data_IF_793694204383
#
_entry.id   IF_793694204383
#
_cell.length_a   1.000
_cell.length_b   1.000
_cell.length_c   1.000
_cell.angle_alpha   90.00
_cell.angle_beta   90.00
_cell.angle_gamma   90.00
#
_symmetry.space_group_name_H-M   'P 1'
#
loop_
_entity.id
_entity.type
_entity.pdbx_description
1 polymer ?
#
# COMPACT_ATOMS: atom_id res chain seq x y z
N UNK A 1 -16.93 -4.86 -6.00
CA UNK A 1 -15.58 -4.43 -6.29
C UNK A 1 -15.92 -2.71 -5.59
N UNK A 2 -14.51 -2.09 -4.93
CA UNK A 2 -14.84 -0.91 -4.51
C UNK A 2 -14.55 0.38 -5.98
N UNK A 3 -15.39 1.31 -6.12
CA UNK A 3 -14.80 2.20 -6.71
C UNK A 3 -13.84 2.65 -6.70
N UNK A 4 -12.25 2.44 -6.78
CA UNK A 4 -11.15 3.12 -6.55
C UNK A 4 -11.02 4.46 -6.90
N UNK A 5 -11.58 4.82 -8.13
CA UNK A 5 -11.67 6.64 -8.76
C UNK A 5 -12.29 7.21 -7.49
N UNK A 6 -13.15 6.92 -7.07
CA UNK A 6 -13.83 7.19 -5.95
C UNK A 6 -13.41 7.49 -4.44
N UNK A 7 -12.73 6.41 -4.27
CA UNK A 7 -11.99 5.98 -3.36
C UNK A 7 -10.98 7.45 -3.03
N UNK A 8 -9.91 7.37 -4.32
CA UNK A 8 -8.87 8.06 -4.71
C UNK A 8 -9.21 9.86 -4.67
N UNK A 9 -10.66 9.90 -5.36
CA UNK A 9 -10.92 11.31 -5.03
C UNK A 9 -11.31 11.78 -3.43
N UNK A 10 -11.60 10.83 -2.52
CA UNK A 10 -12.07 11.11 -1.26
C UNK A 10 -10.76 11.42 -0.74
N UNK A 11 -9.53 10.45 -1.11
CA UNK A 11 -8.65 10.84 -0.51
C UNK A 11 -7.40 12.47 -0.94
N UNK A 12 -7.27 13.14 0.27
CA UNK A 12 -6.25 13.70 0.07
C UNK A 12 -5.00 13.61 -0.44
N UNK A 13 -4.06 12.34 -0.46
CA UNK A 13 -2.88 12.02 -0.65
C UNK A 13 -2.61 10.79 -0.61
N UNK A 14 -1.83 9.90 -1.56
CA UNK A 14 -1.70 8.89 -2.33
C UNK A 14 -0.06 8.64 -1.24
N UNK A 15 0.10 7.43 -0.38
CA UNK A 15 1.56 7.43 -0.01
C UNK A 15 2.11 6.49 -0.89
N UNK A 16 3.44 6.82 -1.73
CA UNK A 16 4.05 5.52 -2.40
C UNK A 16 5.09 5.80 -1.82
N UNK A 17 5.48 3.95 -1.55
CA UNK A 17 6.28 3.67 -0.71
C UNK A 17 7.39 2.20 -1.08
N UNK A 18 8.59 2.61 -1.03
CA UNK A 18 9.61 1.44 -0.93
C UNK A 18 9.96 0.92 0.13
N UNK A 19 9.86 -0.40 -0.28
CA UNK A 19 9.40 -1.52 1.13
C UNK A 19 10.83 -2.44 0.90
N UNK A 20 11.98 -2.15 2.07
CA UNK A 20 13.04 -2.89 1.56
C UNK A 20 13.16 -4.07 2.92
N UNK A 21 12.54 -3.93 3.84
CA UNK A 21 11.96 -5.04 4.97
C UNK A 21 10.63 -5.80 5.43
N UNK A 22 9.83 -6.44 5.47
CA UNK A 22 8.84 -7.31 5.91
C UNK A 22 8.79 -6.84 7.06
N UNK A 23 9.61 -6.94 7.80
CA UNK A 23 9.36 -6.56 9.77
C UNK A 23 8.87 -4.60 9.80
N UNK A 24 9.27 -3.78 8.47
CA UNK A 24 8.63 -2.89 9.64
C UNK A 24 7.01 -2.73 8.52
N UNK A 25 6.31 -3.62 7.60
CA UNK A 25 5.43 -3.57 6.89
C UNK A 25 3.98 -3.39 7.53
N UNK A 26 4.19 -4.06 9.07
CA UNK A 26 2.62 -3.83 9.93
C UNK A 26 2.67 -2.22 10.78
N UNK A 27 3.68 -2.29 11.19
CA UNK A 27 4.10 -1.32 12.20
C UNK A 27 3.64 0.42 10.89
N UNK A 28 4.41 0.27 10.12
CA UNK A 28 3.65 1.43 8.84
C UNK A 28 2.70 1.50 8.63
N UNK A 29 1.74 0.56 8.50
CA UNK A 29 0.75 0.38 7.89
C UNK A 29 -0.45 0.64 9.39
N UNK A 30 -0.12 0.35 10.19
CA UNK A 30 -0.72 0.97 11.76
C UNK A 30 -0.70 2.04 11.75
N UNK A 31 0.76 3.02 11.65
CA UNK A 31 1.01 3.86 11.82
C UNK A 31 0.17 4.88 10.38
N UNK A 32 -0.01 4.27 9.34
CA UNK A 32 -0.81 5.30 8.16
C UNK A 32 -2.36 5.32 8.25
N UNK A 33 -2.76 3.81 9.01
CA UNK A 33 -4.59 4.08 9.25
C UNK A 33 -4.75 4.52 9.98
N UNK A 34 -3.82 4.70 11.45
CA UNK A 34 -4.38 5.57 12.51
C UNK A 34 -4.09 7.20 12.09
N UNK A 35 -3.12 7.55 11.34
CA UNK A 35 -3.34 8.96 11.26
C UNK A 35 -4.12 9.37 9.80
N UNK A 36 -4.82 8.18 9.09
CA UNK A 36 -6.29 8.44 8.50
C UNK A 36 -5.42 7.93 6.90
N UNK A 37 -4.38 7.95 6.37
CA UNK A 37 -3.88 7.17 5.71
C UNK A 37 -3.78 5.95 4.83
N UNK A 38 -4.97 5.53 4.35
CA UNK A 38 -5.67 4.22 3.77
C UNK A 38 -5.76 4.30 2.37
N UNK A 39 -4.34 5.08 1.50
CA UNK A 39 -4.54 4.51 0.19
C UNK A 39 -3.05 4.78 -0.11
N UNK A 40 -2.25 3.68 0.14
CA UNK A 40 -0.92 3.31 -0.30
C UNK A 40 -0.61 3.22 -2.01
N UNK A 41 0.65 3.18 -2.80
CA UNK A 41 1.20 2.16 -4.00
C UNK A 41 2.67 1.83 -3.39
N UNK A 42 2.66 0.25 -3.83
CA UNK A 42 3.94 -0.20 -3.20
C UNK A 42 4.58 0.27 -4.67
N UNK A 43 5.48 0.43 -4.35
CA UNK A 43 6.97 0.51 -5.79
C UNK A 43 7.60 -0.70 -5.63
N UNK A 44 7.22 -1.27 -7.12
CA UNK A 44 7.95 -2.25 -7.56
C UNK A 44 9.54 -2.54 -7.52
N UNK A 45 10.30 -2.42 -6.45
CA UNK A 45 11.55 -1.70 -7.14
C UNK A 45 13.03 -2.67 -5.99
N UNK A 46 11.68 -3.41 -4.63
CA UNK A 46 12.91 -4.45 -4.68
C UNK A 46 12.24 -5.65 -4.01
N UNK A 47 13.29 -6.97 -3.57
CA UNK A 47 12.87 -8.18 -3.66
C UNK A 47 11.63 -8.60 -3.05
N UNK A 48 11.09 -7.69 -2.14
CA UNK A 48 10.32 -7.59 -0.94
C UNK A 48 9.14 -7.26 -1.47
N UNK A 49 9.15 -6.40 -2.35
CA UNK A 49 7.62 -5.98 -2.64
C UNK A 49 6.38 -6.10 -2.81
N UNK A 50 6.26 -7.30 -3.72
CA UNK A 50 5.45 -7.99 -4.02
C UNK A 50 4.84 -8.80 -2.38
N UNK A 51 5.56 -9.48 -1.75
CA UNK A 51 5.05 -10.07 0.02
C UNK A 51 4.99 -8.96 0.96
N UNK A 52 5.64 -8.03 0.15
CA UNK A 52 5.15 -6.92 1.52
C UNK A 52 3.64 -6.25 0.89
N UNK A 53 2.88 -6.16 -0.43
CA UNK A 53 1.83 -6.03 -0.71
C UNK A 53 0.44 -7.01 -0.66
N UNK A 54 1.28 -8.38 -0.43
CA UNK A 54 0.43 -9.66 0.22
C UNK A 54 0.15 -9.50 1.31
N UNK A 55 1.16 -8.95 2.57
CA UNK A 55 0.88 -9.07 3.34
C UNK A 55 0.15 -8.22 4.22
N UNK A 56 -0.34 -6.61 3.12
CA UNK A 56 -0.74 -5.48 3.94
C UNK A 56 -2.73 -6.14 3.34
N UNK A 57 -2.18 -6.29 2.09
CA UNK A 57 -4.07 -6.89 1.46
C UNK A 57 -4.63 -7.89 2.58
N UNK A 58 -3.83 -8.98 3.29
CA UNK A 58 -4.63 -9.55 4.35
C UNK A 58 -4.54 -9.20 5.38
N UNK A 59 -3.69 -8.19 6.12
CA UNK A 59 -3.24 -8.00 7.25
C UNK A 59 -4.45 -6.30 7.76
N UNK A 60 -4.65 -5.78 6.61
CA UNK A 60 -5.27 -4.32 6.75
C UNK A 60 -6.10 -4.00 5.26
N UNK A 61 -7.16 -5.16 5.63
CA UNK A 61 -8.54 -4.88 4.65
C UNK A 61 -8.87 -3.30 3.98
N UNK A 62 -8.59 -2.73 5.25
CA UNK A 62 -8.82 -1.10 5.08
C UNK A 62 -8.37 -0.40 4.19
N UNK A 63 -6.67 -1.05 3.68
CA UNK A 63 -6.24 0.32 3.07
C UNK A 63 -6.27 -0.28 1.65
N UNK A 64 -6.11 0.46 0.95
CA UNK A 64 -6.35 0.44 -0.94
C UNK A 64 -4.94 0.32 -1.38
N UNK A 65 -4.95 -1.23 -1.80
CA UNK A 65 -3.33 -1.46 -2.33
C UNK A 65 -3.29 -0.64 -3.94
N UNK A 66 -2.62 -0.09 -4.24
CA UNK A 66 -2.02 -0.35 -5.51
C UNK A 66 -0.56 -0.82 -6.02
N UNK A 67 -0.10 -1.20 -6.99
CA UNK A 67 0.92 -1.48 -7.48
C UNK A 67 1.72 -0.94 -8.80
N UNK A 68 2.86 -0.06 -8.62
CA UNK A 68 3.73 1.00 -8.99
C UNK A 68 5.02 0.20 -9.65
N UNK A 69 5.76 0.97 -10.77
CA UNK A 69 6.86 0.60 -11.18
C UNK A 69 6.88 -0.59 -11.99
N UNK A 70 5.55 -1.28 -12.79
CA UNK A 70 5.26 -2.50 -12.92
C UNK A 70 5.92 -2.03 -14.25
N UNK A 71 7.27 -3.63 -14.67
CA UNK A 71 7.93 -3.13 -15.45
C UNK A 71 7.76 -4.61 -16.41
N UNK A 72 7.37 -5.79 -15.52
CA UNK A 72 7.85 -7.07 -16.30
C UNK A 72 6.55 -7.96 -15.66
N UNK A 73 5.50 -7.22 -14.79
CA UNK A 73 4.44 -8.64 -14.27
C UNK A 73 3.03 -8.95 -15.02
#
# INVERSE_FOLDING_TARGET
MKDVFQEINKSKVIAVLQIDSLENVSPLCETLVNEGINIIEIALRTDVSQKAAELILKNFPQILVGLGTVINE
#
